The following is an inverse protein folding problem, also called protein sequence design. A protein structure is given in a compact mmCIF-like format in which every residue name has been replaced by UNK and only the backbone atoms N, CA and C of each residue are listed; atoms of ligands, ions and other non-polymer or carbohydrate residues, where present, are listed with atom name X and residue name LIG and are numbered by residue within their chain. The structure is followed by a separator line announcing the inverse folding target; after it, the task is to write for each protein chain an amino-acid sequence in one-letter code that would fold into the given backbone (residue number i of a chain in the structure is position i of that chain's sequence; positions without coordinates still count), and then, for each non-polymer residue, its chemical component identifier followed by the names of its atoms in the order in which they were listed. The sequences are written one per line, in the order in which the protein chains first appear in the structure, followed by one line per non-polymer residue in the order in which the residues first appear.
data_IF_964962963569
#
_entry.id   IF_964962963569
#
_cell.length_a   1.000
_cell.length_b   1.000
_cell.length_c   1.000
_cell.angle_alpha   90.00
_cell.angle_beta   90.00
_cell.angle_gamma   90.00
#
_symmetry.space_group_name_H-M   'P 1'
#
loop_
_entity.id
_entity.type
_entity.pdbx_description
1 polymer ?
#
# COMPACT_ATOMS: atom_id res chain seq x y z
N UNK A 1 11.03 -5.89 -1.51
CA UNK A 1 9.75 -5.50 -1.45
C UNK A 1 9.85 -3.93 -0.09
N UNK A 2 8.44 -3.88 0.32
CA UNK A 2 8.32 -2.68 1.03
C UNK A 2 7.11 -3.52 1.47
N UNK A 3 7.07 -3.73 2.74
CA UNK A 3 6.23 -4.42 3.82
C UNK A 3 5.58 -3.30 5.03
N UNK A 4 4.74 -2.89 5.63
CA UNK A 4 4.09 -2.28 6.73
C UNK A 4 4.51 -3.57 8.31
N UNK A 5 3.79 -4.75 7.97
CA UNK A 5 3.62 -5.64 9.18
C UNK A 5 4.88 -6.59 9.16
N UNK A 6 5.48 -6.28 10.19
CA UNK A 6 6.77 -6.93 10.95
C UNK A 6 6.10 -8.72 10.94
N UNK A 7 5.31 -9.23 10.94
CA UNK A 7 4.44 -10.89 11.22
C UNK A 7 4.86 -11.25 9.87
N UNK A 8 5.27 -10.68 8.79
CA UNK A 8 5.74 -11.43 7.95
C UNK A 8 7.29 -11.98 7.89
N UNK A 9 7.55 -11.30 8.23
CA UNK A 9 9.29 -11.52 8.02
C UNK A 9 9.32 -12.84 7.86
N UNK A 10 9.06 -13.78 8.76
CA UNK A 10 9.49 -15.58 8.34
C UNK A 10 8.98 -16.00 7.31
N UNK A 11 7.80 -15.34 6.38
CA UNK A 11 7.39 -15.62 4.95
C UNK A 11 8.43 -15.23 3.93
N UNK A 12 8.83 -13.59 4.21
CA UNK A 12 9.86 -13.01 3.12
C UNK A 12 11.43 -13.01 3.35
N UNK A 13 11.71 -13.98 4.27
CA UNK A 13 12.79 -14.05 4.72
C UNK A 13 12.57 -15.75 3.86
N UNK A 14 12.15 -16.60 3.76
CA UNK A 14 11.77 -17.67 2.89
C UNK A 14 11.44 -17.24 1.72
N UNK A 15 11.18 -16.21 0.67
CA UNK A 15 11.32 -16.19 -0.78
C UNK A 15 12.82 -15.34 -1.01
N UNK A 16 13.60 -14.91 0.45
CA UNK A 16 14.72 -14.93 -0.40
C UNK A 16 15.85 -13.01 -1.25
N UNK A 17 14.32 -12.80 -0.92
CA UNK A 17 14.82 -11.35 -2.28
C UNK A 17 14.65 -10.20 -1.00
N UNK A 18 15.30 -8.78 -1.12
CA UNK A 18 15.25 -7.48 -0.30
C UNK A 18 13.90 -7.39 -0.02
N UNK A 19 13.87 -6.73 1.21
CA UNK A 19 12.88 -6.39 2.01
C UNK A 19 12.61 -4.96 3.26
N UNK A 20 11.96 -4.49 3.12
CA UNK A 20 12.26 -3.32 4.35
C UNK A 20 11.17 -3.72 5.17
N UNK A 21 11.38 -3.21 6.02
CA UNK A 21 9.78 -2.64 6.93
C UNK A 21 9.15 -1.04 7.13
N UNK A 22 8.34 -0.44 6.26
CA UNK A 22 7.63 0.67 6.61
C UNK A 22 6.63 0.93 6.17
N UNK A 23 5.92 2.30 7.03
CA UNK A 23 4.74 2.01 6.70
C UNK A 23 4.92 3.40 5.57
N UNK A 24 4.09 3.47 4.40
CA UNK A 24 4.63 3.98 3.10
C UNK A 24 2.78 5.12 4.02
N UNK A 25 3.17 6.43 3.28
CA UNK A 25 2.18 7.32 3.22
C UNK A 25 2.51 8.71 2.38
N UNK A 26 1.48 9.92 3.11
CA UNK A 26 2.11 11.16 2.15
C UNK A 26 3.27 11.90 2.75
N UNK A 27 3.31 11.64 3.99
CA UNK A 27 4.60 13.10 4.43
C UNK A 27 5.10 12.04 5.85
N UNK A 28 6.76 12.14 5.81
CA UNK A 28 7.11 11.49 6.88
C UNK A 28 6.99 11.92 7.76
N UNK A 29 7.40 10.88 8.87
CA UNK A 29 7.14 11.36 10.32
C UNK A 29 5.80 11.65 10.93
N UNK A 30 5.04 11.10 10.18
CA UNK A 30 3.11 10.96 10.42
C UNK A 30 3.21 9.95 11.20
N UNK A 31 1.99 9.81 12.33
CA UNK A 31 1.47 9.13 12.92
C UNK A 31 0.60 8.44 12.43
N UNK A 32 0.10 7.09 12.33
CA UNK A 32 -0.85 6.47 11.62
C UNK A 32 -1.27 5.05 12.46
N UNK A 33 -2.61 5.15 13.07
CA UNK A 33 -3.20 3.59 13.08
C UNK A 33 -3.02 2.74 12.22
N UNK A 34 -2.55 1.91 12.50
CA UNK A 34 -2.25 0.92 11.10
C UNK A 34 -3.16 -0.42 11.60
N UNK A 35 -4.10 -0.94 10.96
CA UNK A 35 -5.15 -2.04 11.17
C UNK A 35 -4.75 -2.76 10.30
N UNK A 36 -4.82 -4.37 11.22
CA UNK A 36 -4.68 -5.59 10.92
C UNK A 36 -5.20 -6.45 11.52
N UNK A 37 -5.54 -7.85 11.18
CA UNK A 37 -6.27 -8.64 11.92
C UNK A 37 -5.45 -9.58 12.81
N UNK A 38 -5.34 -10.40 13.44
CA UNK A 38 -5.36 -11.74 14.09
C UNK A 38 -4.43 -12.73 13.76
N UNK A 39 -3.53 -13.32 14.27
CA UNK A 39 -3.06 -14.92 13.22
C UNK A 39 -3.97 -15.75 12.67
N UNK A 40 -5.14 -15.88 13.75
CA UNK A 40 -6.49 -17.14 13.57
C UNK A 40 -7.15 -16.49 12.14
N UNK A 41 -7.19 -14.82 12.03
CA UNK A 41 -7.81 -14.83 10.67
C UNK A 41 -7.35 -13.71 9.70
N UNK A 42 -7.08 -13.89 8.10
CA UNK A 42 -5.72 -13.38 7.94
C UNK A 42 -6.72 -12.59 6.80
N UNK A 43 -6.47 -11.25 6.91
CA UNK A 43 -7.20 -9.95 5.98
C UNK A 43 -5.76 -9.36 5.26
N UNK A 44 -6.50 -8.61 4.16
CA UNK A 44 -5.06 -7.44 4.14
C UNK A 44 -4.91 -6.29 5.20
N UNK A 45 -4.09 -5.47 5.36
CA UNK A 45 -3.59 -5.04 6.74
C UNK A 45 -3.22 -3.42 5.82
N UNK A 46 -3.93 -1.77 6.59
CA UNK A 46 -3.81 -1.30 6.03
C UNK A 46 -4.11 0.30 7.02
N UNK A 47 -3.80 1.79 6.64
CA UNK A 47 -4.47 3.17 7.65
C UNK A 47 -5.80 3.01 7.22
N UNK A 48 -6.31 2.16 6.74
CA UNK A 48 -8.12 1.73 6.38
C UNK A 48 -8.55 0.93 6.76
N UNK A 49 -8.99 0.80 7.79
CA UNK A 49 -10.12 -0.26 8.26
C UNK A 49 -10.74 -1.13 7.42
N UNK A 50 -10.99 -2.01 7.06
CA UNK A 50 -11.62 -3.16 6.02
C UNK A 50 -12.79 -2.99 6.46
N UNK A 51 -14.06 -3.33 5.72
CA UNK A 51 -15.28 -3.43 6.15
C UNK A 51 -15.83 -4.88 5.95
N UNK A 52 -15.34 -6.03 6.73
CA UNK A 52 -15.53 -7.59 6.23
C UNK A 52 -15.90 -8.08 7.98
N UNK A 53 -15.89 -9.20 7.88
CA UNK A 53 -16.03 -10.16 8.75
C UNK A 53 -14.73 -10.57 9.44
N UNK A 54 -14.12 -10.58 8.19
CA UNK A 54 -12.83 -10.71 8.99
C UNK A 54 -12.36 -9.65 10.06
N UNK A 55 -12.89 -8.52 10.18
CA UNK A 55 -12.35 -6.76 10.80
C UNK A 55 -13.47 -7.28 12.31
N UNK A 56 -14.02 -8.24 12.25
CA UNK A 56 -15.18 -8.27 13.52
C UNK A 56 -14.55 -7.83 14.99
N UNK A 57 -15.02 -7.65 15.77
CA UNK A 57 -14.67 -7.78 16.99
C UNK A 57 -13.93 -8.82 17.38
N UNK A 58 -12.52 -8.46 18.24
CA UNK A 58 -11.73 -9.77 18.64
C UNK A 58 -11.00 -10.06 17.74
N UNK A 59 -11.22 -9.85 16.24
CA UNK A 59 -10.24 -10.44 15.28
C UNK A 59 -9.16 -9.11 14.43
N UNK A 60 -9.03 -7.96 15.21
CA UNK A 60 -8.62 -6.90 14.90
C UNK A 60 -7.39 -6.37 16.06
N UNK A 61 -6.54 -6.17 15.31
CA UNK A 61 -5.61 -5.63 15.88
C UNK A 61 -4.98 -4.50 15.52
N UNK A 62 -4.44 -3.28 16.18
CA UNK A 62 -4.41 -2.35 15.69
C UNK A 62 -2.77 -1.43 16.32
N UNK A 63 -1.93 -1.23 15.15
CA UNK A 63 -0.80 -0.93 15.30
C UNK A 63 -0.79 0.49 15.24
N UNK A 64 0.03 0.85 16.47
CA UNK A 64 1.03 2.23 16.10
C UNK A 64 1.87 2.53 15.51
N UNK A 65 2.06 3.29 14.48
CA UNK A 65 3.29 2.79 13.11
C UNK A 65 3.64 4.67 13.22
N UNK A 66 4.59 4.81 12.23
CA UNK A 66 4.67 6.04 11.91
C UNK A 66 5.19 5.89 10.25
N UNK A 67 4.78 6.71 9.33
CA UNK A 67 3.93 6.65 8.18
C UNK A 67 5.83 7.48 7.62
N UNK A 68 6.52 6.89 6.53
CA UNK A 68 7.84 7.36 5.44
C UNK A 68 6.79 7.62 4.18
N UNK A 69 7.73 8.69 3.74
CA UNK A 69 7.62 8.36 2.36
C UNK A 69 8.27 7.41 1.57
N UNK A 70 7.56 7.33 0.24
CA UNK A 70 8.37 6.31 -0.38
C UNK A 70 9.55 6.93 -0.96
N UNK A 71 9.65 8.51 -1.41
CA UNK A 71 10.60 9.37 -2.00
C UNK A 71 12.09 9.36 -0.87
N UNK A 72 11.63 9.26 0.55
CA UNK A 72 12.37 9.08 1.71
C UNK A 72 13.20 8.14 1.80
N UNK A 73 12.85 7.43 1.89
CA UNK A 73 13.50 5.65 1.88
C UNK A 73 14.44 5.01 0.81
N UNK A 74 13.80 5.97 -0.56
CA UNK A 74 14.97 5.25 -1.44
C UNK A 74 16.08 6.67 -2.32
N UNK A 75 16.36 7.27 -1.18
CA UNK A 75 17.41 8.40 -1.82
C UNK A 75 18.59 8.33 -2.32
N UNK A 76 18.47 8.45 -3.63
CA UNK A 76 19.69 7.81 -4.22
C UNK A 76 19.36 7.47 -5.85
N UNK A 77 17.93 7.77 -6.70
CA UNK A 77 17.89 7.30 -7.89
C UNK A 77 18.07 6.07 -8.55
N UNK A 78 17.65 5.20 -7.63
CA UNK A 78 17.14 3.63 -8.00
C UNK A 78 15.97 3.93 -8.60
N UNK A 79 15.88 4.07 -10.47
CA UNK A 79 14.91 3.76 -11.33
C UNK A 79 14.08 2.43 -10.92
N UNK A 80 12.97 2.17 -11.29
CA UNK A 80 11.93 1.01 -10.84
C UNK A 80 11.25 0.78 -12.68
N UNK A 81 11.70 0.04 -13.39
CA UNK A 81 10.64 -0.32 -14.67
C UNK A 81 8.89 -0.29 -14.48
N UNK A 82 8.82 -1.56 -13.25
CA UNK A 82 7.73 -2.04 -12.77
C UNK A 82 7.64 -1.39 -11.16
N UNK A 83 6.54 -0.80 -10.70
CA UNK A 83 6.20 -0.44 -9.02
C UNK A 83 4.92 -1.37 -9.27
N UNK A 84 4.62 -2.34 -7.97
CA UNK A 84 3.28 -2.95 -7.88
C UNK A 84 2.87 -1.56 -6.64
N UNK A 85 1.85 -1.02 -6.61
CA UNK A 85 0.89 -1.06 -5.45
C UNK A 85 -0.69 -1.77 -5.14
N UNK A 86 -0.21 -2.57 -3.76
CA UNK A 86 -1.50 -3.18 -3.51
C UNK A 86 -1.12 -3.11 -1.99
N UNK A 87 -1.95 -1.80 -1.47
CA UNK A 87 -1.71 -1.65 -0.11
C UNK A 87 -3.23 -1.24 0.86
N UNK A 88 -4.08 -1.79 0.24
CA UNK A 88 -5.74 -2.02 0.66
C UNK A 88 -5.92 -0.58 0.68
N UNK A 89 -5.60 0.60 0.00
CA UNK A 89 -6.31 1.62 0.45
C UNK A 89 -5.01 2.98 0.30
N UNK A 90 -4.04 2.12 0.62
CA UNK A 90 -3.03 3.66 0.75
C UNK A 90 -2.28 3.77 -0.61
N UNK A 91 -2.95 3.53 -1.26
CA UNK A 91 -2.21 3.74 -2.81
C UNK A 91 -2.03 5.38 -3.27
N UNK A 92 -2.96 6.33 -2.72
CA UNK A 92 -3.41 7.57 -3.49
C UNK A 92 -2.39 8.25 -2.20
N UNK A 93 -2.10 8.02 -1.08
CA UNK A 93 -1.03 8.59 0.28
C UNK A 93 0.61 8.16 -0.74
N UNK A 94 0.63 6.99 -0.80
CA UNK A 94 1.85 6.32 -1.52
C UNK A 94 2.31 7.33 -3.17
N UNK A 95 1.47 7.05 -3.97
CA UNK A 95 1.52 7.76 -5.08
C UNK A 95 1.83 9.46 -4.76
N UNK A 96 1.23 10.23 -3.89
CA UNK A 96 1.78 11.18 -3.05
C UNK A 96 2.80 11.48 -2.64
N UNK A 97 3.05 10.93 -1.69
CA UNK A 97 4.54 10.80 -1.09
C UNK A 97 5.60 9.72 -1.80
N UNK A 98 5.59 9.30 -2.90
CA UNK A 98 6.57 8.74 -3.54
C UNK A 98 6.56 9.65 -4.97
N UNK A 99 6.32 10.92 -5.47
CA UNK A 99 5.96 11.26 -6.60
C UNK A 99 7.45 11.62 -7.54
N UNK A 100 8.52 11.58 -7.04
CA UNK A 100 9.41 11.98 -7.47
C UNK A 100 10.12 10.15 -7.69
N UNK A 101 9.89 9.29 -7.50
CA UNK A 101 10.54 8.43 -7.77
C UNK A 101 9.55 7.51 -8.42
N UNK A 102 8.22 7.75 -8.53
CA UNK A 102 7.15 6.72 -9.17
C UNK A 102 7.23 7.33 -10.24
N UNK A 103 7.47 8.92 -10.72
CA UNK A 103 7.57 9.55 -11.76
C UNK A 103 8.60 8.69 -12.90
N UNK A 104 9.21 7.98 -12.40
CA UNK A 104 10.56 7.43 -13.16
C UNK A 104 10.23 5.86 -13.95
N UNK A 105 9.15 5.51 -13.18
CA UNK A 105 8.64 4.10 -13.23
C UNK A 105 8.41 4.13 -14.98
N UNK A 106 8.27 3.09 -15.82
CA UNK A 106 7.79 3.12 -17.03
C UNK A 106 6.28 2.53 -16.97
N UNK A 107 5.98 1.22 -15.98
CA UNK A 107 4.51 0.72 -15.28
C UNK A 107 4.24 1.32 -13.85
N UNK A 108 3.05 1.32 -13.79
CA UNK A 108 2.49 1.22 -12.44
C UNK A 108 1.47 0.32 -12.54
N UNK A 109 1.53 -0.89 -11.66
CA UNK A 109 0.69 -1.83 -11.27
C UNK A 109 -0.02 -1.45 -10.03
N UNK A 110 -1.49 -1.43 -10.06
CA UNK A 110 -2.02 -0.20 -8.99
C UNK A 110 -3.43 -1.88 -8.44
N UNK A 111 -2.93 -2.31 -7.68
CA UNK A 111 -4.75 -2.79 -6.98
C UNK A 111 -5.58 -1.93 -6.19
N UNK A 112 -6.36 -1.87 -6.73
CA UNK A 112 -7.78 -1.06 -6.29
C UNK A 112 -9.24 -1.64 -6.19
N UNK A 113 -9.73 -1.38 -5.25
CA UNK A 113 -11.42 -1.81 -4.93
C UNK A 113 -12.28 -0.54 -5.73
N UNK A 114 -12.67 -1.76 -6.73
CA UNK A 114 -14.21 -0.77 -6.94
C UNK A 114 -15.54 -0.57 -5.94
N UNK A 115 -15.16 -1.37 -5.43
CA UNK A 115 -16.60 -1.10 -4.17
C UNK A 115 -15.61 -0.68 -3.23
N UNK A 116 -16.34 0.01 -2.25
CA UNK A 116 -16.02 0.45 -0.78
C UNK A 116 -15.88 -0.15 0.65
N UNK A 117 -15.25 -1.18 -0.15
CA UNK A 117 -14.44 -2.36 0.84
C UNK A 117 -13.95 -2.10 1.81
N UNK A 118 -13.16 -0.49 1.93
CA UNK A 118 -12.26 0.01 2.85
C UNK A 118 -12.80 1.35 3.69
N UNK A 119 -12.91 1.24 4.93
CA UNK A 119 -13.91 2.97 5.27
C UNK A 119 -12.63 3.70 5.00
N UNK A 120 -13.25 4.91 4.43
CA UNK A 120 -12.78 6.47 3.84
C UNK A 120 -11.42 5.81 3.46
N UNK A 121 -11.20 4.84 2.59
CA UNK A 121 -10.24 4.94 1.52
C UNK A 121 -10.43 5.55 0.34
N UNK A 122 -9.51 6.17 -0.54
CA UNK A 122 -9.53 6.80 -1.69
C UNK A 122 -10.55 5.76 -2.21
N UNK A 123 -11.38 5.92 -3.34
CA UNK A 123 -12.11 5.82 -4.57
C UNK A 123 -11.06 5.02 -5.54
N UNK A 124 -11.54 4.21 -6.53
CA UNK A 124 -10.56 3.63 -7.75
C UNK A 124 -10.19 5.18 -8.64
N UNK A 125 -11.31 6.27 -8.64
CA UNK A 125 -11.34 7.23 -9.52
C UNK A 125 -10.26 7.95 -8.90
N UNK A 126 -9.74 8.49 -7.65
CA UNK A 126 -9.13 9.06 -6.76
C UNK A 126 -7.43 8.41 -7.19
N UNK A 127 -8.07 7.14 -6.86
CA UNK A 127 -5.89 6.70 -7.11
C UNK A 127 -5.73 6.67 -8.70
N UNK A 128 -6.76 6.48 -9.63
CA UNK A 128 -6.23 6.79 -10.86
C UNK A 128 -6.02 8.33 -11.30
N UNK A 129 -6.74 8.91 -11.15
CA UNK A 129 -6.65 10.91 -11.07
C UNK A 129 -5.50 10.66 -10.16
N UNK A 130 -4.95 10.56 -9.29
CA UNK A 130 -3.45 10.71 -8.74
C UNK A 130 -2.44 10.38 -9.49
N UNK A 131 -2.68 8.72 -10.02
CA UNK A 131 -1.49 8.74 -11.01
C UNK A 131 -1.38 9.08 -11.90
N UNK A 132 -2.33 9.96 -12.42
CA UNK A 132 -2.21 10.57 -14.10
C UNK A 132 -2.02 11.74 -13.77
N UNK A 133 -2.07 12.52 -12.54
CA UNK A 133 -0.94 13.91 -12.27
C UNK A 133 0.24 14.07 -12.13
N UNK A 134 0.45 12.12 -11.89
CA UNK A 134 2.40 11.75 -12.20
C UNK A 134 2.59 11.32 -13.65
N UNK A 135 1.25 11.26 -14.72
CA UNK A 135 2.01 11.48 -15.83
C UNK A 135 1.33 9.82 -16.81
N UNK A 136 1.38 9.27 -15.83
CA UNK A 136 0.68 7.30 -16.17
C UNK A 136 -0.60 8.08 -16.97
N UNK A 137 -1.04 6.92 -17.78
CA UNK A 137 -2.25 6.41 -18.68
C UNK A 137 -2.68 5.25 -18.07
N UNK A 138 -3.63 4.94 -17.98
CA UNK A 138 -4.41 3.92 -17.85
C UNK A 138 -4.45 3.27 -19.24
N UNK A 139 -4.12 2.23 -19.32
CA UNK A 139 -3.78 1.25 -20.12
C UNK A 139 -4.47 -0.20 -20.26
N UNK A 140 -5.04 -0.87 -19.49
CA UNK A 140 -5.87 -2.25 -18.98
C UNK A 140 -6.02 -2.40 -18.24
N UNK A 141 -6.72 -3.21 -17.64
CA UNK A 141 -7.21 -3.51 -16.33
C UNK A 141 -7.52 -4.97 -16.34
N UNK A 142 -6.87 -6.05 -14.99
CA UNK A 142 -6.44 -7.28 -14.93
C UNK A 142 -7.43 -7.57 -13.78
N UNK A 143 -8.77 -8.47 -14.02
CA UNK A 143 -9.46 -8.68 -12.88
C UNK A 143 -8.35 -9.99 -12.28
N UNK A 144 -8.75 -9.91 -10.66
CA UNK A 144 -8.33 -10.83 -10.02
C UNK A 144 -9.03 -12.04 -10.27
N UNK A 145 -8.30 -13.02 -10.43
CA UNK A 145 -9.28 -14.40 -10.37
C UNK A 145 -9.14 -14.67 -8.82
N UNK A 146 -10.55 -14.40 -8.08
CA UNK A 146 -11.16 -14.88 -7.19
C UNK A 146 -11.58 -16.39 -7.12
#
# INVERSE_FOLDING_TARGET
MIEADTRFRPHLEAVGDAFEFHLLGEQSSTPATFFSTTADVRSGASIHREISSAYAPGHVEELQMTAVTLDSLLLGGLGFDLIKLDTQGSELAILRGGSLLIRKAEFLLLEVSLLPLIFRAPSFEDVILGAKHLGFKLVDFCRSAL
#
